data_IF_968253894742
#
_entry.id   IF_968253894742
#
_cell.length_a   1.000
_cell.length_b   1.000
_cell.length_c   1.000
_cell.angle_alpha   90.00
_cell.angle_beta   90.00
_cell.angle_gamma   90.00
#
_symmetry.space_group_name_H-M   'P 1'
#
loop_
_entity.id
_entity.type
_entity.pdbx_description
1 polymer ?
#
# COMPACT_ATOMS: atom_id res chain seq x y z
N UNK A 1 -24.61 31.68 -52.48
CA UNK A 1 -24.94 31.49 -53.63
C UNK A 1 -24.10 31.52 -55.04
N UNK A 2 -23.27 30.02 -55.08
CA UNK A 2 -23.06 29.43 -56.26
C UNK A 2 -21.93 30.35 -56.66
N UNK A 3 -20.16 30.13 -56.60
CA UNK A 3 -19.67 29.28 -57.85
C UNK A 3 -19.07 30.43 -58.71
N UNK A 4 -17.85 29.73 -59.54
CA UNK A 4 -17.10 28.59 -59.86
C UNK A 4 -15.58 28.85 -60.08
N UNK A 5 -14.48 28.04 -59.71
CA UNK A 5 -13.62 27.24 -60.30
C UNK A 5 -12.77 28.24 -60.81
N UNK A 6 -10.61 27.62 -60.78
CA UNK A 6 -9.91 27.59 -61.57
C UNK A 6 -8.93 26.54 -60.46
N UNK A 7 -8.79 25.05 -60.56
CA UNK A 7 -7.61 24.27 -61.19
C UNK A 7 -6.84 23.90 -60.41
N UNK A 8 -6.85 22.84 -60.02
CA UNK A 8 -5.74 21.75 -59.79
C UNK A 8 -5.66 20.32 -59.11
N UNK A 9 -5.84 19.38 -59.51
CA UNK A 9 -5.46 18.71 -60.57
C UNK A 9 -5.67 16.87 -60.22
N UNK A 10 -6.86 15.88 -59.88
CA UNK A 10 -6.36 14.86 -59.89
C UNK A 10 -6.16 13.68 -58.07
N UNK A 11 -7.73 13.37 -58.11
CA UNK A 11 -7.90 12.70 -57.35
C UNK A 11 -6.70 11.21 -57.69
N UNK A 12 -6.81 10.02 -57.46
CA UNK A 12 -7.18 8.40 -56.86
C UNK A 12 -6.72 7.58 -56.11
N UNK A 13 -6.53 7.50 -54.72
CA UNK A 13 -7.26 6.17 -54.52
C UNK A 13 -7.25 5.71 -52.48
N UNK A 14 -8.41 5.71 -52.21
CA UNK A 14 -8.69 4.97 -50.96
C UNK A 14 -7.88 3.98 -50.06
N UNK A 15 -7.73 4.01 -49.12
CA UNK A 15 -7.62 3.11 -48.00
C UNK A 15 -6.67 2.15 -47.72
N UNK A 16 -6.69 1.92 -46.29
CA UNK A 16 -6.28 0.31 -45.62
C UNK A 16 -4.94 -0.16 -45.40
N UNK A 17 -4.69 0.36 -44.24
CA UNK A 17 -4.19 0.07 -43.05
C UNK A 17 -2.85 -0.69 -42.74
N UNK A 18 -1.78 -0.39 -42.50
CA UNK A 18 -1.24 -1.27 -41.08
C UNK A 18 -0.39 -0.61 -40.70
N UNK A 19 0.22 0.02 -39.00
CA UNK A 19 0.91 -0.26 -38.20
C UNK A 19 1.59 -0.28 -38.33
N UNK A 20 2.67 0.48 -38.22
CA UNK A 20 4.07 0.28 -36.78
C UNK A 20 4.39 1.59 -36.34
N UNK A 21 3.85 2.36 -35.74
CA UNK A 21 4.37 3.44 -34.56
C UNK A 21 4.82 2.66 -33.57
N UNK A 22 6.68 2.31 -33.47
CA UNK A 22 7.65 2.33 -32.57
C UNK A 22 7.96 3.15 -32.34
N UNK A 23 8.33 3.90 -30.63
CA UNK A 23 9.03 4.40 -29.40
C UNK A 23 8.11 4.66 -28.53
N UNK A 24 8.17 3.86 -27.71
CA UNK A 24 7.49 4.46 -26.43
C UNK A 24 8.44 5.17 -25.51
N UNK A 25 7.62 5.77 -25.31
CA UNK A 25 8.39 6.63 -24.05
C UNK A 25 7.31 6.87 -22.86
N UNK A 26 7.66 6.14 -21.98
CA UNK A 26 7.01 5.98 -20.31
C UNK A 26 6.19 6.99 -20.29
N UNK A 27 5.58 5.28 -19.50
CA UNK A 27 4.36 5.75 -18.43
C UNK A 27 5.07 6.28 -16.99
N UNK A 28 5.07 7.32 -16.70
CA UNK A 28 5.33 8.12 -15.73
C UNK A 28 4.00 7.34 -14.66
N UNK A 29 4.91 6.56 -13.91
CA UNK A 29 4.19 6.25 -12.71
C UNK A 29 4.13 7.72 -11.55
N UNK A 30 2.70 8.09 -11.65
CA UNK A 30 2.07 9.29 -10.98
C UNK A 30 2.55 8.85 -9.47
N UNK A 31 3.47 8.08 -9.14
CA UNK A 31 3.98 8.77 -7.59
C UNK A 31 4.26 9.94 -6.85
N UNK A 32 3.01 10.63 -6.15
CA UNK A 32 3.34 11.95 -5.91
C UNK A 32 4.88 11.84 -5.45
N UNK A 33 5.70 12.74 -5.44
CA UNK A 33 6.79 12.48 -4.88
C UNK A 33 6.77 13.14 -3.73
N UNK A 34 8.10 12.41 -2.40
CA UNK A 34 7.64 12.88 -1.52
C UNK A 34 7.81 14.34 -0.59
N UNK A 35 7.09 14.19 -0.15
CA UNK A 35 6.68 15.89 0.74
C UNK A 35 7.51 16.27 1.64
N UNK A 36 8.43 17.14 1.00
CA UNK A 36 9.41 17.86 2.48
C UNK A 36 9.21 18.98 3.14
N UNK A 37 9.57 18.66 3.99
CA UNK A 37 8.91 19.97 5.50
C UNK A 37 9.76 19.98 6.28
N UNK A 38 10.52 21.00 6.39
CA UNK A 38 11.10 21.32 7.36
C UNK A 38 10.82 20.75 9.60
N UNK A 39 11.80 20.68 9.91
CA UNK A 39 11.47 20.37 11.27
C UNK A 39 10.81 21.55 12.23
N UNK A 40 10.84 22.78 11.69
CA UNK A 40 9.89 23.47 12.31
C UNK A 40 8.55 23.87 12.32
N UNK A 41 8.41 23.30 10.68
CA UNK A 41 6.88 22.99 10.76
C UNK A 41 6.17 21.95 11.41
N UNK A 42 7.01 20.68 10.82
CA UNK A 42 6.52 19.76 11.84
C UNK A 42 6.04 19.67 12.89
N UNK A 43 7.24 20.56 13.43
CA UNK A 43 6.73 20.61 15.25
C UNK A 43 5.12 21.42 14.96
N UNK A 44 5.79 22.15 14.13
CA UNK A 44 4.33 23.00 14.70
C UNK A 44 3.00 22.53 14.10
N UNK A 45 3.01 21.82 13.18
CA UNK A 45 1.38 20.68 12.54
C UNK A 45 1.42 19.38 12.92
N UNK A 46 2.54 18.63 13.66
CA UNK A 46 2.43 17.18 13.75
C UNK A 46 1.43 16.56 13.59
N UNK A 47 0.04 16.99 14.11
CA UNK A 47 -0.87 16.16 13.67
C UNK A 47 -1.55 16.32 12.71
N UNK A 48 -1.37 17.46 11.57
CA UNK A 48 -1.89 17.36 10.52
C UNK A 48 -0.95 16.41 9.70
N UNK A 49 0.47 16.29 10.12
CA UNK A 49 1.17 15.60 9.24
C UNK A 49 0.90 14.12 9.33
N UNK A 50 0.51 13.56 10.33
CA UNK A 50 0.44 11.98 10.84
C UNK A 50 -1.05 11.75 10.31
N UNK A 51 -1.72 12.82 10.03
CA UNK A 51 -3.04 12.05 9.59
C UNK A 51 -2.69 12.13 8.43
N UNK A 52 -2.21 13.05 7.08
CA UNK A 52 -1.53 13.14 5.63
C UNK A 52 -0.97 11.51 5.73
N UNK A 53 0.08 11.30 6.67
CA UNK A 53 0.66 9.67 6.84
C UNK A 53 0.13 8.53 6.90
N UNK A 54 -1.16 8.83 7.65
CA UNK A 54 -2.22 7.27 7.90
C UNK A 54 -2.69 7.06 6.54
N UNK A 55 -2.93 8.12 5.37
CA UNK A 55 -3.73 8.20 4.75
C UNK A 55 -2.80 7.80 3.72
N UNK A 56 -1.89 7.42 3.57
CA UNK A 56 -0.84 6.86 2.23
C UNK A 56 0.31 8.01 1.90
N UNK A 57 0.32 9.34 2.42
CA UNK A 57 1.38 10.02 2.41
C UNK A 57 2.95 9.52 2.78
N UNK A 58 3.65 9.76 2.19
CA UNK A 58 5.01 9.79 2.54
C UNK A 58 5.44 11.51 2.70
N UNK A 59 6.80 11.81 3.76
CA UNK A 59 7.33 12.75 3.81
C UNK A 59 8.27 12.88 4.37
N UNK A 60 9.28 13.15 3.97
CA UNK A 60 10.56 14.09 4.30
C UNK A 60 10.59 14.82 5.46
N UNK A 61 11.06 15.17 6.37
CA UNK A 61 11.42 15.76 7.40
C UNK A 61 12.68 16.36 7.07
N UNK A 62 13.23 17.79 6.79
CA UNK A 62 14.42 18.24 6.51
C UNK A 62 14.86 19.45 7.97
N UNK A 63 16.09 18.96 8.21
CA UNK A 63 16.86 20.44 9.32
C UNK A 63 17.92 20.75 8.44
N UNK A 64 18.35 22.33 7.86
CA UNK A 64 19.00 22.70 7.13
C UNK A 64 19.85 22.26 5.51
N UNK A 65 18.04 21.80 5.68
CA UNK A 65 18.09 21.21 4.01
C UNK A 65 18.20 20.05 3.77
N UNK A 66 18.37 19.35 4.83
CA UNK A 66 19.25 18.21 5.04
C UNK A 66 17.92 16.41 5.28
N UNK A 67 17.63 15.84 4.92
CA UNK A 67 16.65 14.86 5.71
C UNK A 67 17.31 14.24 7.21
N UNK A 68 16.54 14.38 7.30
CA UNK A 68 16.92 13.68 8.70
C UNK A 68 15.86 12.82 9.18
N UNK A 69 14.63 12.80 8.75
CA UNK A 69 13.52 11.43 9.06
C UNK A 69 12.88 11.34 7.79
N UNK A 70 12.17 10.36 7.62
CA UNK A 70 11.06 10.27 6.47
C UNK A 70 10.07 9.46 7.47
N UNK A 71 8.96 9.77 7.42
CA UNK A 71 7.71 9.56 7.90
C UNK A 71 6.27 8.90 6.63
N UNK A 72 6.43 7.28 7.27
CA UNK A 72 5.22 6.63 6.10
C UNK A 72 4.31 5.99 6.93
N UNK A 73 3.36 5.81 6.69
CA UNK A 73 2.30 4.45 6.52
C UNK A 73 2.92 3.59 7.55
N UNK A 74 2.67 3.13 8.81
CA UNK A 74 3.09 2.07 9.23
C UNK A 74 2.56 0.56 8.30
N UNK A 75 4.04 0.16 8.39
CA UNK A 75 3.69 -1.44 7.70
C UNK A 75 2.15 -2.25 8.46
N UNK A 76 1.39 -2.66 6.95
CA UNK A 76 0.23 -3.51 7.49
C UNK A 76 0.93 -4.58 8.91
N UNK A 77 0.23 -4.63 9.83
CA UNK A 77 0.54 -5.02 10.85
C UNK A 77 0.23 -6.91 10.11
N UNK A 78 1.71 -7.34 10.13
CA UNK A 78 1.46 -8.78 9.47
C UNK A 78 1.08 -9.90 10.81
N UNK A 79 -0.26 -9.73 10.81
CA UNK A 79 -0.94 -10.58 11.52
C UNK A 79 -0.75 -11.69 10.77
N UNK A 80 -0.06 -13.09 10.59
CA UNK A 80 -0.79 -13.86 10.37
C UNK A 80 -1.88 -14.30 10.27
N UNK A 81 -2.68 -14.67 8.90
CA UNK A 81 -4.05 -15.52 9.69
C UNK A 81 -3.58 -16.47 10.22
N UNK A 82 -4.98 -17.16 11.66
CA UNK A 82 -4.56 -18.08 12.30
C UNK A 82 -5.34 -18.95 11.24
N UNK A 83 -4.24 -20.27 10.99
CA UNK A 83 -4.54 -21.63 10.57
C UNK A 83 -4.44 -22.34 11.34
N UNK A 84 -6.24 -22.86 11.57
CA UNK A 84 -6.57 -23.88 12.52
C UNK A 84 -6.01 -25.29 11.98
N UNK A 85 -5.06 -25.93 12.56
CA UNK A 85 -4.52 -26.94 12.17
C UNK A 85 -3.54 -27.16 11.25
N UNK A 86 -2.50 -25.75 11.58
CA UNK A 86 -1.49 -25.93 11.01
C UNK A 86 -0.45 -26.88 11.39
N UNK A 87 -0.82 -27.62 12.67
CA UNK A 87 0.11 -28.88 13.03
C UNK A 87 -0.62 -30.47 13.07
N UNK A 88 -1.51 -29.88 12.88
CA UNK A 88 -1.91 -31.15 12.30
C UNK A 88 -2.14 -32.24 12.08
N UNK A 89 -1.67 -33.28 13.17
CA UNK A 89 -1.11 -34.68 12.76
C UNK A 89 0.44 -34.32 13.63
N UNK A 90 0.83 -33.33 13.82
CA UNK A 90 2.36 -32.77 14.63
C UNK A 90 2.16 -32.63 16.01
N UNK A 91 0.86 -32.70 17.04
CA UNK A 91 0.89 -32.62 18.07
C UNK A 91 0.01 -34.20 18.55
N UNK A 92 0.98 -34.23 19.79
CA UNK A 92 0.60 -35.27 20.06
C UNK A 92 -0.17 -35.03 21.92
N UNK A 93 -0.95 -34.94 22.15
CA UNK A 93 -1.31 -34.99 23.75
C UNK A 93 -1.03 -36.30 24.15
N UNK A 94 -0.47 -36.41 25.56
CA UNK A 94 -0.28 -37.37 26.76
C UNK A 94 -1.92 -38.10 27.12
N UNK A 95 -1.85 -39.25 27.17
CA UNK A 95 -3.46 -39.93 27.92
C UNK A 95 -3.86 -39.25 29.12
N UNK A 96 -3.05 -38.47 29.91
CA UNK A 96 -3.44 -37.66 31.40
C UNK A 96 -4.02 -36.49 31.01
N UNK A 97 -3.99 -35.64 29.66
CA UNK A 97 -3.77 -34.43 29.21
C UNK A 97 -5.63 -33.74 30.09
N UNK A 98 -6.24 -34.75 29.91
CA UNK A 98 -7.58 -34.36 30.68
C UNK A 98 -8.19 -34.39 32.26
N UNK A 99 -6.75 -35.29 32.89
CA UNK A 99 -6.72 -35.40 34.36
C UNK A 99 -6.23 -34.29 35.04
N UNK A 100 -7.05 -33.71 35.93
CA UNK A 100 -7.08 -32.99 36.59
C UNK A 100 -6.33 -33.04 38.05
N UNK A 101 -5.33 -32.97 38.69
CA UNK A 101 -4.88 -33.37 40.39
C UNK A 101 -5.61 -33.06 41.16
N UNK A 102 -5.83 -34.02 42.11
CA UNK A 102 -6.33 -33.77 43.21
C UNK A 102 -6.47 -32.25 44.12
N UNK A 103 -4.78 -32.08 44.06
CA UNK A 103 -4.62 -30.91 45.06
C UNK A 103 -5.60 -29.48 44.19
N UNK A 104 -5.43 -29.43 43.06
CA UNK A 104 -5.70 -28.68 41.99
C UNK A 104 -7.39 -28.59 42.27
N UNK A 105 -7.88 -29.50 42.23
CA UNK A 105 -9.40 -29.97 42.49
C UNK A 105 -9.66 -28.93 43.92
N UNK A 106 -9.44 -29.45 44.92
CA UNK A 106 -9.39 -28.97 46.30
C UNK A 106 -9.11 -27.94 46.39
N UNK A 107 -8.37 -27.21 45.68
CA UNK A 107 -8.07 -25.63 45.80
C UNK A 107 -9.25 -24.45 45.32
N UNK A 108 -9.99 -25.46 43.99
CA UNK A 108 -11.30 -24.76 43.48
C UNK A 108 -12.20 -24.75 44.09
N UNK A 109 -12.38 -25.67 45.20
CA UNK A 109 -13.73 -26.00 45.90
C UNK A 109 -13.71 -25.59 47.70
N UNK A 110 -12.24 -25.13 47.77
CA UNK A 110 -12.25 -23.94 49.07
C UNK A 110 -12.78 -22.75 49.26
N UNK A 111 -13.50 -22.23 47.83
CA UNK A 111 -13.44 -21.33 48.53
C UNK A 111 -15.45 -20.85 47.52
N UNK A 112 -15.86 -21.94 47.59
CA UNK A 112 -17.45 -22.32 47.28
C UNK A 112 -18.45 -22.46 48.57
#
# INVERSE_FOLDING_TARGET
MFQEFSTSSFCVHDMVTHREETMSQHLSDNSPDPQKIGVREFRGNLTAYLRQVRQGSTILVTSHDQVVAELRPPAPSYRPRRQPGALRGRIRMSEDFDETPPDILESMERDL
#
